data_IF_022429639590
#
_entry.id   IF_022429639590
#
_cell.length_a   1.000
_cell.length_b   1.000
_cell.length_c   1.000
_cell.angle_alpha   90.00
_cell.angle_beta   90.00
_cell.angle_gamma   90.00
#
_symmetry.space_group_name_H-M   'P 1'
#
loop_
_entity.id
_entity.type
_entity.pdbx_description
1 polymer ?
#
# COMPACT_ATOMS: atom_id res chain seq x y z
N UNK A 1 -3.68 -0.12 -27.47
CA UNK A 1 -2.50 0.15 -26.76
C UNK A 1 -2.69 0.93 -25.76
N UNK A 2 -2.47 0.72 -24.48
CA UNK A 2 -2.73 1.75 -23.51
C UNK A 2 -1.95 3.19 -23.27
N UNK A 3 -2.71 3.90 -23.75
CA UNK A 3 -3.04 5.37 -23.77
C UNK A 3 -1.93 5.92 -22.16
N UNK A 4 -0.69 5.78 -22.11
CA UNK A 4 0.48 6.23 -21.02
C UNK A 4 0.89 7.13 -21.60
N UNK A 5 1.30 8.57 -21.53
CA UNK A 5 2.14 9.27 -22.11
C UNK A 5 3.61 9.07 -22.00
N UNK A 6 3.96 8.81 -21.03
CA UNK A 6 5.13 8.12 -21.32
C UNK A 6 5.85 6.97 -20.17
N UNK A 7 6.29 5.52 -20.56
CA UNK A 7 6.38 4.68 -19.45
C UNK A 7 7.62 5.13 -18.62
N UNK A 8 8.89 6.20 -19.06
CA UNK A 8 9.69 6.58 -18.50
C UNK A 8 8.84 7.33 -16.93
N UNK A 9 7.92 8.22 -17.03
CA UNK A 9 7.29 8.74 -15.79
C UNK A 9 6.52 7.81 -15.16
N UNK A 10 5.99 6.23 -15.93
CA UNK A 10 5.24 5.84 -15.21
C UNK A 10 6.42 4.77 -14.26
N UNK A 11 7.29 4.41 -14.80
CA UNK A 11 8.79 3.53 -13.76
C UNK A 11 9.05 5.15 -12.36
N UNK A 12 9.64 5.79 -12.83
CA UNK A 12 9.38 6.91 -11.70
C UNK A 12 8.44 7.15 -10.67
N UNK A 13 6.98 7.04 -11.11
CA UNK A 13 6.00 6.74 -10.43
C UNK A 13 5.92 5.72 -9.37
N UNK A 14 6.52 4.42 -9.97
CA UNK A 14 5.57 3.29 -9.32
C UNK A 14 7.09 3.28 -8.19
N UNK A 15 8.70 3.74 -8.62
CA UNK A 15 9.34 3.66 -7.75
C UNK A 15 9.50 4.37 -6.85
N UNK A 16 9.05 5.37 -6.71
CA UNK A 16 8.92 6.36 -5.41
C UNK A 16 7.69 6.04 -4.87
N UNK A 17 6.91 5.26 -5.46
CA UNK A 17 5.73 4.85 -4.34
C UNK A 17 5.85 3.77 -3.20
N UNK A 18 6.57 2.66 -4.19
CA UNK A 18 7.56 1.60 -3.57
C UNK A 18 8.50 1.92 -2.70
N UNK A 19 9.72 2.24 -2.92
CA UNK A 19 10.50 3.21 -2.84
C UNK A 19 10.06 3.76 -0.76
N UNK A 20 8.98 4.56 -0.77
CA UNK A 20 8.19 5.00 0.36
C UNK A 20 7.37 4.33 1.20
N UNK A 21 6.45 2.88 0.44
CA UNK A 21 6.58 1.93 1.19
C UNK A 21 7.63 0.96 2.11
N UNK A 22 8.76 0.72 1.30
CA UNK A 22 9.54 0.08 1.49
C UNK A 22 10.14 0.33 3.19
N UNK A 23 10.30 1.67 2.62
CA UNK A 23 10.99 2.84 3.94
C UNK A 23 10.06 2.62 5.29
N UNK A 24 8.87 2.68 4.89
CA UNK A 24 8.28 2.37 6.24
C UNK A 24 8.20 1.29 6.91
N UNK A 25 7.94 0.92 5.91
CA UNK A 25 7.85 -1.07 6.59
C UNK A 25 9.29 -1.37 7.46
N UNK A 26 10.54 -1.02 6.79
CA UNK A 26 11.74 -1.09 7.50
C UNK A 26 12.02 -0.44 8.77
N UNK A 27 11.32 1.04 8.63
CA UNK A 27 11.16 1.91 9.82
C UNK A 27 10.37 1.19 10.54
N UNK A 28 8.90 0.27 10.54
CA UNK A 28 8.61 -0.38 11.28
C UNK A 28 8.84 -1.23 11.70
N UNK A 29 9.64 -2.01 11.29
CA UNK A 29 10.74 -3.03 11.89
C UNK A 29 11.48 -2.13 13.15
N UNK A 30 11.63 -1.36 12.44
CA UNK A 30 12.75 -0.80 13.86
C UNK A 30 12.52 -0.13 15.03
N UNK A 31 11.22 0.75 14.26
CA UNK A 31 10.33 1.16 15.82
C UNK A 31 9.87 -0.32 16.35
N UNK A 32 9.60 -1.44 16.17
CA UNK A 32 8.80 -2.46 16.91
C UNK A 32 10.40 -3.06 17.68
N UNK A 33 11.31 -2.90 16.97
CA UNK A 33 12.46 -3.65 17.83
C UNK A 33 12.72 -2.71 19.39
N UNK A 34 12.70 -1.31 18.82
CA UNK A 34 12.88 -0.32 20.12
C UNK A 34 11.24 -0.60 20.97
N UNK A 35 10.30 -0.92 20.63
CA UNK A 35 8.65 -0.74 21.02
C UNK A 35 8.88 -2.25 21.74
N UNK A 36 8.99 -3.49 21.22
CA UNK A 36 8.52 -4.73 21.69
C UNK A 36 10.56 -5.68 21.95
N UNK A 37 11.19 -5.31 23.04
CA UNK A 37 11.94 -5.65 22.79
C UNK A 37 12.41 -7.38 22.97
N UNK A 38 11.15 -7.74 23.75
CA UNK A 38 10.55 -9.30 24.69
C UNK A 38 9.89 -10.28 23.96
N UNK A 39 9.60 -10.14 22.27
CA UNK A 39 8.93 -10.84 21.56
C UNK A 39 10.23 -11.71 20.86
N UNK A 40 10.16 -13.27 21.24
CA UNK A 40 10.73 -14.01 20.71
C UNK A 40 10.63 -13.75 19.00
N UNK A 41 12.04 -14.09 18.36
CA UNK A 41 12.32 -13.80 17.23
C UNK A 41 13.13 -15.09 16.76
N UNK A 42 11.93 -15.86 15.60
CA UNK A 42 13.27 -16.62 15.32
C UNK A 42 14.16 -16.28 14.19
N UNK A 43 13.79 -15.15 13.60
CA UNK A 43 15.35 -14.85 12.89
C UNK A 43 15.72 -13.95 13.00
N UNK A 44 16.62 -13.42 13.57
CA UNK A 44 17.42 -12.75 14.17
C UNK A 44 18.90 -11.72 13.03
N UNK A 45 18.53 -11.12 12.21
CA UNK A 45 19.21 -9.89 11.45
C UNK A 45 19.99 -9.16 12.25
N UNK A 46 21.10 -8.22 11.98
CA UNK A 46 21.97 -7.85 12.52
C UNK A 46 21.57 -6.12 12.19
N UNK A 47 21.67 -5.15 13.23
CA UNK A 47 20.72 -4.06 13.20
C UNK A 47 21.12 -3.17 12.31
N UNK A 48 22.53 -3.70 12.03
CA UNK A 48 23.03 -2.35 10.65
C UNK A 48 22.34 -2.42 9.54
N UNK A 49 22.41 -4.07 9.14
CA UNK A 49 21.45 -4.21 8.02
C UNK A 49 20.29 -3.36 7.47
N UNK A 50 18.49 -2.79 8.46
CA UNK A 50 18.03 -2.20 8.14
C UNK A 50 18.55 -0.91 8.16
N UNK A 51 19.07 -0.27 9.06
CA UNK A 51 19.97 1.22 9.11
C UNK A 51 20.02 1.51 7.69
N UNK A 52 21.19 0.50 7.09
CA UNK A 52 22.11 1.04 6.05
C UNK A 52 20.70 1.19 4.80
N UNK A 53 19.68 0.14 4.89
CA UNK A 53 19.08 -0.31 4.16
C UNK A 53 17.95 0.92 4.03
N UNK A 54 17.92 1.61 5.59
CA UNK A 54 16.64 2.52 5.49
C UNK A 54 17.60 4.09 4.88
N UNK A 55 18.79 4.55 4.91
CA UNK A 55 19.55 5.18 4.82
C UNK A 55 19.53 5.07 2.97
N UNK A 56 19.48 4.13 2.33
CA UNK A 56 19.57 3.78 1.21
C UNK A 56 18.40 4.75 0.33
N UNK A 57 17.58 3.36 1.15
CA UNK A 57 15.52 4.31 0.76
C UNK A 57 15.30 5.36 0.89
N UNK A 58 16.12 6.16 1.98
CA UNK A 58 16.29 8.02 2.00
C UNK A 58 16.46 8.48 1.21
N UNK A 59 17.49 8.05 0.20
CA UNK A 59 18.62 8.56 -0.67
C UNK A 59 17.58 8.63 -1.78
N UNK A 60 17.14 7.40 -2.01
CA UNK A 60 16.22 7.19 -3.61
C UNK A 60 15.02 7.21 -3.35
N UNK A 61 14.74 8.55 -2.19
CA UNK A 61 13.13 9.13 -1.80
C UNK A 61 13.50 10.87 -2.41
N UNK A 62 14.88 11.36 -1.30
CA UNK A 62 15.08 12.36 -2.06
C UNK A 62 15.43 12.94 -3.49
N UNK A 63 16.14 11.69 -4.12
CA UNK A 63 16.58 12.01 -5.41
C UNK A 63 15.40 12.75 -6.33
N UNK A 64 13.98 11.45 -6.48
CA UNK A 64 13.32 12.48 -7.25
C UNK A 64 12.39 13.14 -6.71
N UNK A 65 12.49 13.51 -5.50
CA UNK A 65 12.27 15.25 -5.20
C UNK A 65 12.74 16.19 -5.38
N UNK A 66 13.95 16.12 -6.34
CA UNK A 66 14.76 17.18 -6.58
C UNK A 66 14.57 17.22 -8.10
N UNK A 67 14.03 16.02 -8.97
CA UNK A 67 14.68 15.41 -10.49
C UNK A 67 12.85 16.03 -10.85
N UNK A 68 12.10 15.32 -10.13
CA UNK A 68 10.50 15.27 -10.18
C UNK A 68 9.70 15.54 -9.65
N UNK A 69 9.39 16.57 -8.82
CA UNK A 69 8.55 17.28 -7.99
C UNK A 69 7.48 16.88 -7.93
N UNK A 70 7.06 17.05 -9.22
CA UNK A 70 5.11 16.71 -9.69
C UNK A 70 5.21 15.13 -9.82
N UNK A 71 5.43 14.72 -9.91
CA UNK A 71 5.61 13.28 -9.89
C UNK A 71 5.74 12.23 -8.59
N UNK A 72 6.25 13.03 -7.25
CA UNK A 72 6.08 12.80 -6.29
C UNK A 72 5.39 13.06 -6.00
N UNK A 73 4.67 14.38 -6.03
CA UNK A 73 3.37 14.64 -5.32
C UNK A 73 1.95 14.29 -5.86
N UNK A 74 2.10 13.65 -7.55
CA UNK A 74 0.99 12.83 -7.70
C UNK A 74 1.09 11.46 -7.04
N UNK A 75 2.00 10.60 -6.65
CA UNK A 75 2.36 9.66 -5.94
C UNK A 75 1.43 9.44 -4.54
N UNK A 76 2.31 11.09 -4.03
CA UNK A 76 1.80 10.68 -2.96
C UNK A 76 -0.07 11.31 -2.61
N UNK A 77 -0.38 12.32 -2.86
CA UNK A 77 -1.95 12.45 -3.43
C UNK A 77 -2.87 11.12 -3.57
N UNK A 78 -1.74 10.27 -4.64
CA UNK A 78 -2.91 8.69 -5.03
C UNK A 78 -2.76 8.02 -3.75
N UNK A 79 -1.68 7.99 -2.90
CA UNK A 79 -1.17 7.45 -1.75
C UNK A 79 -2.37 7.57 -0.56
N UNK A 80 -2.86 8.66 -0.56
CA UNK A 80 -3.61 9.36 0.29
C UNK A 80 -4.59 9.32 0.21
N UNK A 81 -5.35 9.30 -0.81
CA UNK A 81 -6.78 8.74 -1.35
C UNK A 81 -7.02 7.59 -0.84
N UNK A 82 -6.29 6.73 -1.09
CA UNK A 82 -6.43 5.47 0.06
C UNK A 82 -7.04 5.65 1.32
N UNK A 83 -6.83 6.48 1.98
CA UNK A 83 -7.22 6.78 3.27
C UNK A 83 -8.73 7.27 3.26
N UNK A 84 -9.02 8.39 2.93
CA UNK A 84 -10.51 8.27 2.68
C UNK A 84 -11.26 7.06 1.82
N UNK A 85 -10.82 6.21 1.04
CA UNK A 85 -12.13 5.39 0.59
C UNK A 85 -11.62 4.41 1.79
N UNK A 86 -10.73 4.11 2.77
CA UNK A 86 -10.86 3.07 3.36
C UNK A 86 -11.87 3.67 5.04
N UNK A 87 -11.57 4.85 4.86
CA UNK A 87 -12.85 5.76 6.11
C UNK A 87 -14.23 5.37 5.25
N UNK A 88 -14.55 5.48 4.31
CA UNK A 88 -16.57 5.50 3.54
C UNK A 88 -16.22 3.85 3.68
N UNK A 89 -15.33 2.93 3.15
CA UNK A 89 -15.24 1.27 3.34
C UNK A 89 -15.40 0.69 4.64
N UNK A 90 -14.72 0.69 5.78
CA UNK A 90 -14.32 0.43 6.71
C UNK A 90 -14.92 1.07 7.94
N UNK A 91 -14.75 2.04 7.96
CA UNK A 91 -15.12 2.90 9.21
C UNK A 91 -16.38 3.52 9.38
N UNK A 92 -17.27 3.52 8.17
CA UNK A 92 -18.83 3.89 7.64
C UNK A 92 -19.54 2.52 8.38
N UNK A 93 -20.12 2.53 9.62
CA UNK A 93 -20.63 1.30 9.92
C UNK A 93 -22.19 2.10 9.45
N UNK A 94 -22.78 2.75 9.61
CA UNK A 94 -24.21 2.97 9.04
C UNK A 94 -24.61 3.12 7.33
N UNK A 95 -24.20 2.14 6.43
CA UNK A 95 -24.19 2.25 5.15
C UNK A 95 -25.30 2.39 5.07
N UNK A 96 -25.86 2.94 3.90
CA UNK A 96 -27.74 2.95 3.37
C UNK A 96 -27.45 1.91 2.97
N UNK A 97 -28.95 1.41 2.87
CA UNK A 97 -29.38 -0.23 2.31
C UNK A 97 -29.34 -0.25 1.01
N UNK A 98 -29.51 0.95 0.08
CA UNK A 98 -28.88 0.74 -1.39
C UNK A 98 -27.72 0.60 -1.66
N UNK A 99 -26.87 1.03 -0.70
CA UNK A 99 -25.18 0.67 -1.45
C UNK A 99 -24.99 -0.63 -1.03
N UNK A 100 -25.14 -1.21 0.02
CA UNK A 100 -25.18 -2.94 0.19
C UNK A 100 -25.67 -3.40 -0.47
N UNK A 101 -27.03 -3.69 -1.00
CA UNK A 101 -27.75 -3.44 -2.12
C UNK A 101 -27.24 -4.39 -3.32
N UNK A 102 -26.45 -2.63 -3.76
CA UNK A 102 -25.90 -2.39 -4.91
C UNK A 102 -24.96 -3.39 -5.34
N UNK A 103 -23.57 -3.18 -3.68
CA UNK A 103 -22.52 -4.25 -3.80
C UNK A 103 -23.01 -5.92 -3.75
N UNK A 104 -24.07 -6.31 -3.27
CA UNK A 104 -24.15 -7.63 -3.11
C UNK A 104 -25.10 -8.03 -4.93
N UNK A 105 -25.51 -7.33 -5.01
CA UNK A 105 -25.97 -7.32 -6.99
C UNK A 105 -24.91 -7.84 -7.97
N UNK A 106 -23.84 -6.23 -7.25
CA UNK A 106 -23.05 -6.17 -8.08
C UNK A 106 -21.77 -8.11 -7.77
N UNK A 107 -21.64 -8.18 -6.76
CA UNK A 107 -21.04 -9.78 -6.48
C UNK A 107 -21.77 -10.83 -6.96
N UNK A 108 -22.71 -11.28 -6.54
CA UNK A 108 -23.77 -12.07 -7.31
C UNK A 108 -23.50 -11.87 -8.60
N UNK A 109 -23.42 -10.94 -9.69
CA UNK A 109 -23.31 -10.72 -10.99
C UNK A 109 -22.27 -11.16 -11.07
N UNK A 110 -20.94 -11.07 -10.41
CA UNK A 110 -19.44 -11.44 -10.73
C UNK A 110 -19.17 -12.73 -10.69
N UNK A 111 -19.89 -13.56 -9.08
CA UNK A 111 -20.06 -14.98 -9.21
C UNK A 111 -20.45 -15.95 -10.35
N UNK A 112 -21.48 -14.83 -10.84
CA UNK A 112 -22.73 -16.04 -11.74
C UNK A 112 -21.28 -16.04 -12.99
N UNK A 113 -21.13 -15.20 -13.39
CA UNK A 113 -20.41 -14.48 -14.13
C UNK A 113 -18.86 -15.38 -14.19
N UNK A 114 -18.20 -15.53 -13.27
CA UNK A 114 -17.21 -16.55 -13.14
C UNK A 114 -17.20 -18.02 -12.49
N UNK A 115 -18.20 -18.09 -12.65
CA UNK A 115 -19.06 -19.73 -11.69
C UNK A 115 -17.67 -19.91 -10.15
N UNK A 116 -17.53 -18.70 -9.77
CA UNK A 116 -17.25 -18.58 -8.41
C UNK A 116 -17.69 -19.09 -7.36
N UNK A 117 -17.88 -19.67 -6.05
CA UNK A 117 -17.81 -19.94 -5.22
C UNK A 117 -17.05 -19.31 -4.21
N UNK A 118 -18.06 -18.85 -2.86
CA UNK A 118 -17.11 -18.45 -1.66
C UNK A 118 -16.37 -19.92 -1.30
N UNK A 119 -15.36 -19.84 -0.66
CA UNK A 119 -14.68 -20.38 0.50
C UNK A 119 -15.41 -20.91 1.51
N UNK A 120 -15.79 -21.87 1.38
CA UNK A 120 -16.14 -22.38 2.89
C UNK A 120 -15.27 -21.81 4.08
N UNK A 121 -15.56 -21.56 5.16
CA UNK A 121 -15.19 -20.86 6.60
C UNK A 121 -14.80 -22.58 7.10
N UNK A 122 -13.10 -22.28 6.83
CA UNK A 122 -12.53 -23.63 8.02
C UNK A 122 -13.01 -23.09 9.62
N UNK A 123 -13.85 -24.00 10.17
CA UNK A 123 -14.08 -23.86 11.58
C UNK A 123 -13.37 -24.71 11.93
#
# INVERSE_FOLDING_TARGET
MLSISDVYVLITYCSIVESSFIMLSVGAVLYFRYKYPKKERPIKVSLWIPIVFCLICAFLIVVPCYVAPYEVVMGILITITGIPFYYVGVVWENKPQWLMKTIVAGTHICQKLFMSSIEEKED
#
